data_IF_404256110868
#
_entry.id   IF_404256110868
#
_cell.length_a   1.000
_cell.length_b   1.000
_cell.length_c   1.000
_cell.angle_alpha   90.00
_cell.angle_beta   90.00
_cell.angle_gamma   90.00
#
_symmetry.space_group_name_H-M   'P 1'
#
loop_
_entity.id
_entity.type
_entity.pdbx_description
1 polymer ?
#
# COMPACT_ATOMS: atom_id res chain seq x y z
N UNK A 1 -23.17 0.01 0.77
CA UNK A 1 -22.10 -1.30 0.40
C UNK A 1 -21.16 -1.90 1.31
N UNK A 2 -20.97 -3.10 1.26
CA UNK A 2 -19.60 -3.79 2.81
C UNK A 2 -18.70 -2.97 2.46
N UNK A 3 -18.15 -2.92 3.42
CA UNK A 3 -16.45 -2.76 3.76
C UNK A 3 -15.70 -2.80 2.36
N UNK A 4 -15.70 -4.09 1.79
CA UNK A 4 -14.83 -4.75 0.97
C UNK A 4 -14.46 -3.85 -0.57
N UNK A 5 -16.10 -3.61 -0.74
CA UNK A 5 -16.61 -3.06 -2.15
C UNK A 5 -16.07 -1.20 -1.69
N UNK A 6 -16.70 -0.64 -0.78
CA UNK A 6 -15.91 0.67 -0.45
C UNK A 6 -14.38 0.61 -0.38
N UNK A 7 -13.81 0.10 0.10
CA UNK A 7 -12.28 -0.33 -0.27
C UNK A 7 -11.79 -0.31 -1.78
N UNK A 8 -12.02 -1.38 -2.18
CA UNK A 8 -11.96 -1.70 -3.64
C UNK A 8 -11.97 -0.56 -4.31
N UNK A 9 -13.54 0.37 -4.75
CA UNK A 9 -13.63 1.12 -5.11
C UNK A 9 -12.90 2.41 -4.44
N UNK A 10 -12.36 2.91 -3.82
CA UNK A 10 -11.56 3.81 -3.09
C UNK A 10 -9.99 3.85 -3.87
N UNK A 11 -9.52 2.42 -4.03
CA UNK A 11 -8.63 1.90 -4.85
C UNK A 11 -8.45 2.62 -6.34
N UNK A 12 -9.40 1.83 -6.48
CA UNK A 12 -9.57 1.86 -7.97
C UNK A 12 -9.48 3.39 -8.39
N UNK A 13 -10.64 4.27 -7.33
CA UNK A 13 -10.76 5.83 -7.73
C UNK A 13 -9.17 6.48 -7.45
N UNK A 14 -8.49 6.01 -6.15
CA UNK A 14 -6.81 6.50 -6.52
C UNK A 14 -5.81 6.06 -7.40
N UNK A 15 -6.49 5.50 -8.08
CA UNK A 15 -5.50 4.71 -9.76
C UNK A 15 -4.98 3.11 -8.98
N UNK A 16 -5.23 2.75 -8.14
CA UNK A 16 -4.74 1.42 -7.68
C UNK A 16 -5.45 0.22 -8.54
N UNK A 17 -5.37 0.00 -9.63
CA UNK A 17 -6.23 -0.85 -10.09
C UNK A 17 -5.38 -2.41 -10.76
N UNK A 18 -4.60 -2.70 -10.10
CA UNK A 18 -3.57 -3.98 -9.86
C UNK A 18 -3.29 -4.47 -8.60
N UNK A 19 -4.03 -5.72 -7.93
CA UNK A 19 -3.51 -6.10 -7.00
C UNK A 19 -2.78 -7.65 -7.20
N UNK A 20 -1.86 -7.38 -6.17
CA UNK A 20 -0.86 -9.29 -6.52
C UNK A 20 -1.51 -9.52 -5.35
N UNK A 21 -2.15 -10.77 -4.96
CA UNK A 21 -2.28 -11.52 -4.14
C UNK A 21 -1.97 -12.82 -4.10
N UNK A 22 -2.02 -13.65 -2.68
CA UNK A 22 -1.87 -14.46 -2.26
C UNK A 22 -2.74 -14.72 -1.06
N UNK A 23 -4.55 -14.83 -1.11
CA UNK A 23 -4.96 -14.92 -0.47
C UNK A 23 -5.54 -15.80 0.40
N UNK A 24 -5.73 -15.60 1.71
CA UNK A 24 -6.20 -16.73 2.49
C UNK A 24 -7.94 -16.79 3.18
N UNK A 25 -8.19 -16.99 4.17
CA UNK A 25 -9.54 -17.54 4.43
C UNK A 25 -10.04 -15.77 4.66
N UNK A 26 -8.86 -14.75 5.25
CA UNK A 26 -9.35 -13.67 6.05
C UNK A 26 -9.78 -12.32 4.91
N UNK A 27 -9.34 -12.16 3.69
CA UNK A 27 -9.74 -11.82 2.78
C UNK A 27 -10.42 -12.16 1.68
N UNK A 28 -11.49 -12.79 2.11
CA UNK A 28 -13.07 -13.36 1.59
C UNK A 28 -13.61 -12.80 0.89
N UNK A 29 -13.86 -11.37 1.77
CA UNK A 29 -14.75 -10.38 0.99
C UNK A 29 -14.34 -9.75 0.30
N UNK A 30 -12.95 -9.22 0.14
CA UNK A 30 -12.48 -8.46 -1.03
C UNK A 30 -12.18 -9.28 -2.21
N UNK A 31 -12.15 -10.96 -1.99
CA UNK A 31 -11.82 -11.45 -3.44
C UNK A 31 -12.76 -11.27 -4.23
N UNK A 32 -14.22 -11.07 -3.14
CA UNK A 32 -15.71 -11.42 -4.10
C UNK A 32 -15.76 -10.08 -4.74
N UNK A 33 -15.15 -9.03 -4.36
CA UNK A 33 -15.09 -7.34 -5.08
C UNK A 33 -14.23 -8.22 -6.39
N UNK A 34 -13.24 -8.51 -6.76
CA UNK A 34 -12.45 -8.90 -7.91
C UNK A 34 -13.43 -8.70 -9.31
N UNK A 35 -14.45 -10.01 -8.94
CA UNK A 35 -15.88 -10.11 -9.95
C UNK A 35 -16.56 -8.75 -10.52
N UNK A 36 -17.40 -8.09 -8.92
CA UNK A 36 -17.96 -6.29 -8.98
C UNK A 36 -17.04 -5.75 -9.45
N UNK A 37 -16.27 -5.15 -9.21
CA UNK A 37 -15.32 -4.04 -9.76
C UNK A 37 -14.23 -4.95 -10.74
N UNK A 38 -14.39 -4.97 -12.12
CA UNK A 38 -13.74 -5.19 -13.23
C UNK A 38 -12.86 -4.24 -13.28
N UNK A 39 -12.25 -3.72 -12.92
CA UNK A 39 -11.06 -2.36 -12.91
C UNK A 39 -9.99 -2.52 -11.80
N UNK A 40 -10.25 -3.14 -11.21
CA UNK A 40 -9.67 -3.58 -9.59
C UNK A 40 -8.76 -5.31 -10.15
N UNK A 41 -8.01 -5.47 -10.43
CA UNK A 41 -7.17 -6.60 -11.34
C UNK A 41 -6.59 -7.48 -10.87
N UNK A 42 -6.99 -8.89 -9.78
CA UNK A 42 -6.05 -9.56 -9.43
C UNK A 42 -4.77 -9.96 -10.00
N UNK A 43 -4.03 -10.59 -9.59
CA UNK A 43 -2.86 -10.66 -9.83
C UNK A 43 -2.48 -12.61 -8.78
N UNK A 44 -2.43 -13.35 -9.04
CA UNK A 44 -2.52 -14.67 -8.07
C UNK A 44 -1.18 -14.94 -8.50
N UNK A 45 -0.18 -14.81 -7.28
CA UNK A 45 1.03 -15.59 -7.00
C UNK A 45 1.45 -16.91 -6.41
N UNK A 46 1.63 -17.82 -6.67
CA UNK A 46 2.21 -18.90 -5.70
C UNK A 46 2.84 -18.44 -4.51
N UNK A 47 2.98 -17.84 -4.32
CA UNK A 47 4.22 -16.92 -2.50
C UNK A 47 4.00 -15.71 -2.57
N UNK A 48 3.71 -15.23 -1.34
CA UNK A 48 3.33 -13.88 -0.75
C UNK A 48 4.91 -12.79 -0.76
N UNK A 49 6.25 -13.37 -1.53
CA UNK A 49 6.90 -12.72 -1.71
C UNK A 49 7.01 -12.36 -3.22
N UNK A 50 6.60 -13.66 -3.93
CA UNK A 50 6.34 -12.95 -5.71
C UNK A 50 5.69 -12.13 -5.79
N UNK A 51 4.46 -12.22 -4.69
CA UNK A 51 3.65 -10.87 -4.85
C UNK A 51 3.80 -9.32 -4.50
N UNK A 52 4.66 -9.52 -3.34
CA UNK A 52 5.14 -8.33 -3.04
C UNK A 52 6.67 -7.70 -3.97
N UNK A 53 7.35 -8.58 -4.77
CA UNK A 53 7.91 -8.33 -6.01
C UNK A 53 7.46 -8.45 -6.50
N UNK A 54 6.46 -8.65 -7.52
CA UNK A 54 5.70 -7.96 -8.61
C UNK A 54 5.03 -6.69 -8.52
N UNK A 55 4.81 -7.08 -6.97
CA UNK A 55 3.84 -5.05 -6.61
C UNK A 55 5.56 -4.26 -6.98
N UNK A 56 5.93 -4.00 -6.11
CA UNK A 56 7.61 -3.60 -6.47
C UNK A 56 8.20 -3.19 -7.56
N UNK A 57 7.94 -4.44 -8.29
CA UNK A 57 8.15 -4.16 -9.94
C UNK A 57 7.40 -3.22 -11.21
N UNK A 58 5.99 -3.50 -10.42
CA UNK A 58 5.10 -2.66 -11.44
C UNK A 58 5.14 -1.27 -10.88
N UNK A 59 5.06 -1.32 -9.76
CA UNK A 59 5.19 0.32 -9.36
C UNK A 59 5.98 1.13 -10.04
N UNK A 60 7.50 0.70 -9.86
CA UNK A 60 8.64 1.02 -11.01
C UNK A 60 8.69 1.15 -12.14
N UNK A 61 7.88 0.14 -12.42
CA UNK A 61 7.89 0.32 -14.23
C UNK A 61 6.77 1.05 -14.92
N UNK A 62 5.08 1.44 -14.26
CA UNK A 62 4.20 1.74 -14.34
C UNK A 62 4.21 3.26 -13.82
N UNK A 63 4.80 3.54 -12.92
CA UNK A 63 4.91 4.90 -12.33
C UNK A 63 3.32 5.46 -11.48
N UNK A 64 3.21 4.33 -10.92
CA UNK A 64 2.23 4.47 -9.81
C UNK A 64 1.79 3.64 -9.18
N UNK A 65 1.48 3.24 -7.68
CA UNK A 65 1.05 2.71 -7.14
C UNK A 65 0.69 1.37 -7.72
N UNK A 66 0.95 0.19 -6.92
CA UNK A 66 0.60 -1.42 -6.97
C UNK A 66 0.14 -1.43 -5.56
N UNK A 67 -0.83 -2.47 -5.28
CA UNK A 67 -1.32 -3.01 -4.48
C UNK A 67 -0.84 -4.32 -3.98
N UNK A 68 -0.84 -4.89 -3.07
CA UNK A 68 -0.83 -6.31 -2.59
C UNK A 68 -1.89 -6.73 -1.56
N UNK A 69 -2.56 -8.40 -1.95
CA UNK A 69 -3.04 -8.55 -0.80
C UNK A 69 -2.80 -9.78 -0.10
N UNK A 70 -2.37 -9.69 0.84
CA UNK A 70 -1.77 -11.19 1.49
C UNK A 70 -2.66 -11.38 3.03
N UNK A 71 -2.11 -12.53 3.56
CA UNK A 71 -2.88 -13.12 4.27
C UNK A 71 -2.35 -12.45 6.00
N UNK A 72 -2.85 -13.26 6.89
CA UNK A 72 -2.84 -12.86 8.21
C UNK A 72 -0.78 -12.79 8.44
N UNK A 73 -0.82 -12.94 9.78
CA UNK A 73 0.69 -12.93 10.55
C UNK A 73 1.64 -13.66 9.42
N UNK A 74 1.46 -15.14 9.10
CA UNK A 74 2.55 -15.78 8.12
C UNK A 74 2.59 -15.24 7.12
N UNK A 75 1.11 -14.90 6.32
CA UNK A 75 1.27 -13.87 4.70
C UNK A 75 1.70 -12.69 4.63
N UNK A 76 1.97 -11.84 5.68
CA UNK A 76 2.66 -10.78 5.94
C UNK A 76 4.08 -10.88 6.20
N UNK A 77 4.32 -12.16 7.11
CA UNK A 77 5.84 -12.22 6.99
C UNK A 77 6.78 -13.18 5.45
N UNK A 78 5.81 -13.43 5.29
CA UNK A 78 6.41 -14.36 3.51
C UNK A 78 6.88 -13.21 2.51
N UNK A 79 5.93 -11.74 2.89
CA UNK A 79 5.99 -10.84 2.10
C UNK A 79 7.14 -10.19 2.12
N UNK A 80 7.43 -10.33 3.69
CA UNK A 80 8.43 -8.61 4.16
C UNK A 80 9.83 -8.46 3.10
N UNK A 81 10.58 -9.26 2.74
CA UNK A 81 12.04 -9.43 2.35
C UNK A 81 11.64 -8.57 1.14
N UNK A 82 10.48 -8.68 0.51
CA UNK A 82 10.27 -8.03 -0.82
C UNK A 82 9.79 -6.45 -0.58
N UNK A 83 9.03 -5.88 0.27
CA UNK A 83 8.53 -4.61 1.15
C UNK A 83 9.57 -4.17 1.24
N UNK A 84 10.28 -4.98 2.34
CA UNK A 84 11.86 -4.06 2.26
C UNK A 84 12.83 -3.61 0.95
N UNK A 85 12.81 -4.18 0.15
CA UNK A 85 13.25 -3.48 -1.27
C UNK A 85 12.15 -3.11 -1.71
N UNK A 86 10.75 -2.65 -1.70
CA UNK A 86 10.38 -1.94 -2.14
C UNK A 86 10.41 -0.31 -1.30
N UNK A 87 10.71 -0.75 -0.12
CA UNK A 87 10.75 0.37 0.84
C UNK A 87 12.07 1.09 0.31
N UNK A 88 13.44 0.39 0.54
CA UNK A 88 14.85 0.92 0.11
C UNK A 88 14.15 1.54 -1.16
N UNK A 89 13.80 1.39 -2.53
CA UNK A 89 13.68 1.57 -3.65
C UNK A 89 12.63 3.03 -3.70
N UNK A 90 12.01 3.38 -2.87
CA UNK A 90 10.78 4.17 -2.72
C UNK A 90 9.94 3.80 -3.39
N UNK A 91 9.38 2.91 -3.61
CA UNK A 91 8.40 2.38 -4.61
C UNK A 91 7.42 2.83 -4.01
N UNK A 92 5.98 3.43 -4.56
CA UNK A 92 4.78 3.25 -3.87
C UNK A 92 4.10 2.00 -3.63
N UNK A 93 3.86 0.99 -2.75
CA UNK A 93 3.33 0.26 -2.81
C UNK A 93 2.42 0.48 -1.52
N UNK A 94 1.09 -0.24 -2.09
CA UNK A 94 0.14 -0.08 -1.22
C UNK A 94 -0.14 -1.55 -0.43
N UNK A 95 0.22 -2.39 0.78
CA UNK A 95 0.09 -3.68 1.63
C UNK A 95 -1.43 -3.36 2.08
N UNK A 96 -2.34 -4.40 1.79
CA UNK A 96 -3.16 -5.03 2.41
C UNK A 96 -3.18 -6.35 3.22
N UNK A 97 -2.61 -6.30 4.34
CA UNK A 97 -2.77 -7.88 5.33
C UNK A 97 -4.11 -8.24 5.89
N UNK A 98 -4.63 -8.97 5.54
CA UNK A 98 -6.37 -9.22 6.72
C UNK A 98 -5.90 -9.74 8.04
N UNK A 99 -7.03 -9.61 8.55
CA UNK A 99 -6.33 -10.16 10.01
C UNK A 99 -7.56 -10.40 10.65
N UNK A 100 -8.02 -11.35 11.55
CA UNK A 100 -8.78 -12.22 12.04
C UNK A 100 -9.78 -10.95 12.93
N UNK A 101 -11.22 -11.31 12.98
CA UNK A 101 -12.31 -10.39 13.24
C UNK A 101 -11.39 -9.79 14.65
N UNK A 102 -11.70 -8.30 14.61
CA UNK A 102 -11.21 -7.54 15.86
C UNK A 102 -11.69 -8.29 17.05
N UNK A 103 -12.91 -8.38 17.18
CA UNK A 103 -13.62 -9.37 18.50
C UNK A 103 -12.52 -10.67 18.63
N UNK A 104 -12.58 -11.71 17.80
CA UNK A 104 -11.16 -12.74 17.78
C UNK A 104 -10.40 -12.87 18.47
N UNK A 105 -9.54 -11.66 17.84
CA UNK A 105 -7.88 -11.54 18.01
C UNK A 105 -7.70 -11.72 19.44
N UNK A 106 -7.93 -11.56 20.57
CA UNK A 106 -8.48 -11.39 22.01
C UNK A 106 -7.94 -13.17 22.35
N UNK A 107 -8.36 -13.94 21.50
CA UNK A 107 -8.37 -15.30 21.58
C UNK A 107 -7.06 -16.46 21.05
N UNK A 108 -5.87 -15.32 20.18
CA UNK A 108 -4.97 -15.89 19.96
C UNK A 108 -4.81 -16.76 19.00
N UNK A 109 -5.57 -16.68 18.06
CA UNK A 109 -6.25 -17.73 16.90
C UNK A 109 -5.00 -18.20 16.25
N UNK A 110 -4.97 -19.67 15.43
CA UNK A 110 -3.93 -20.19 14.92
C UNK A 110 -3.05 -18.73 13.97
N UNK A 111 -2.10 -18.73 14.03
CA UNK A 111 -1.54 -17.69 12.73
C UNK A 111 -1.80 -16.39 13.51
N UNK A 112 -2.39 -15.99 14.24
CA UNK A 112 -2.58 -14.67 15.30
C UNK A 112 -1.05 -13.82 15.00
N UNK A 113 -0.26 -12.40 14.87
CA UNK A 113 0.64 -12.18 14.91
C UNK A 113 0.42 -10.78 15.19
N UNK A 114 1.67 -9.80 15.60
CA UNK A 114 2.21 -8.63 15.95
C UNK A 114 2.29 -7.75 14.52
N UNK A 115 1.19 -7.74 13.57
CA UNK A 115 1.84 -7.00 12.36
C UNK A 115 1.64 -5.71 12.86
N UNK A 116 1.10 -4.79 13.62
CA UNK A 116 2.34 -3.93 13.20
C UNK A 116 3.23 -3.86 13.47
N UNK A 117 3.99 -4.66 14.20
CA UNK A 117 5.45 -4.64 14.38
C UNK A 117 6.13 -5.35 13.21
N UNK A 118 5.42 -6.43 12.80
CA UNK A 118 5.79 -6.74 11.37
C UNK A 118 5.94 -5.80 10.25
N UNK A 119 4.56 -5.27 10.79
CA UNK A 119 4.22 -3.95 8.95
C UNK A 119 5.46 -2.48 8.88
N UNK A 120 5.62 -2.34 10.41
CA UNK A 120 6.69 -1.02 11.13
C UNK A 120 7.74 -1.27 10.53
N UNK A 121 8.35 -2.37 10.40
CA UNK A 121 9.57 -2.72 10.19
C UNK A 121 9.81 -2.07 8.53
N UNK A 122 8.95 -2.75 7.83
CA UNK A 122 8.57 -2.33 6.24
C UNK A 122 8.28 -1.25 5.58
N UNK A 123 7.48 -0.64 6.27
CA UNK A 123 6.36 0.53 6.18
C UNK A 123 6.68 1.78 6.42
N UNK A 124 6.41 3.11 5.55
CA UNK A 124 6.73 4.52 6.54
C UNK A 124 5.25 4.66 7.08
N UNK A 125 3.78 3.81 6.38
CA UNK A 125 3.22 4.34 6.93
C UNK A 125 2.49 2.58 7.36
N UNK A 126 1.48 2.82 8.70
CA UNK A 126 0.70 1.31 8.86
C UNK A 126 -0.44 2.12 9.87
N UNK A 127 -1.26 1.61 9.53
CA UNK A 127 -3.33 1.64 10.08
C UNK A 127 -3.47 0.17 10.40
N UNK A 128 -4.57 -0.02 11.62
CA UNK A 128 -5.57 -1.05 11.20
C UNK A 128 -7.25 -0.32 11.17
N UNK A 129 -7.38 -1.22 10.09
CA UNK A 129 -8.80 -0.23 10.09
C UNK A 129 -9.69 -1.16 11.13
N UNK A 130 -10.93 0.01 11.15
CA UNK A 130 -11.47 -0.25 12.55
C UNK A 130 -13.47 -0.53 12.57
N UNK A 131 -13.18 -0.51 10.82
CA UNK A 131 -15.12 -0.38 10.91
C UNK A 131 -15.56 -0.60 9.37
N UNK A 132 -16.11 -1.14 8.90
CA UNK A 132 -16.73 -0.57 7.17
C UNK A 132 -16.92 0.47 7.26
N UNK A 133 -17.71 1.80 7.87
CA UNK A 133 -17.80 2.71 7.42
C UNK A 133 -16.41 3.99 7.13
N UNK A 134 -15.20 3.65 7.37
CA UNK A 134 -14.46 4.09 7.61
C UNK A 134 -13.06 3.12 6.39
N UNK A 135 -13.64 2.15 6.12
CA UNK A 135 -12.61 1.89 5.91
C UNK A 135 -11.94 2.12 3.89
N UNK A 136 -13.02 2.64 3.23
CA UNK A 136 -12.85 2.98 1.95
C UNK A 136 -11.96 4.60 2.32
N UNK A 137 -12.32 5.35 3.66
CA UNK A 137 -10.97 6.52 3.16
C UNK A 137 -9.64 5.87 4.21
N UNK A 138 -9.38 4.47 5.05
CA UNK A 138 -8.55 4.05 5.12
C UNK A 138 -7.49 3.40 4.28
N UNK A 139 -8.14 3.19 3.15
CA UNK A 139 -7.42 2.81 1.56
C UNK A 139 -7.24 3.53 0.93
N UNK A 140 -7.94 5.19 0.67
CA UNK A 140 -7.44 6.26 -0.18
C UNK A 140 -6.40 6.99 0.74
N UNK A 141 -6.41 7.26 2.09
CA UNK A 141 -5.15 7.32 2.71
C UNK A 141 -3.81 6.56 2.47
N UNK A 142 -4.12 5.44 2.67
CA UNK A 142 -2.67 4.09 2.60
C UNK A 142 -2.04 4.84 1.10
N UNK A 143 -3.11 4.77 0.00
CA UNK A 143 -2.70 5.24 -1.18
C UNK A 143 -1.96 6.89 -1.50
N UNK A 144 -2.47 7.64 -0.39
CA UNK A 144 -1.75 9.09 -0.23
C UNK A 144 -0.73 9.06 0.30
N UNK A 145 -0.10 7.66 1.52
CA UNK A 145 0.70 7.51 1.84
C UNK A 145 2.08 6.98 0.97
N UNK A 146 1.38 6.20 0.32
CA UNK A 146 2.35 5.25 -0.24
C UNK A 146 3.28 6.02 -1.77
N UNK A 147 2.19 7.37 -2.05
CA UNK A 147 2.96 8.00 -3.21
C UNK A 147 3.71 9.04 -2.51
N UNK A 148 4.28 9.28 -1.25
CA UNK A 148 5.27 9.86 -0.56
C UNK A 148 6.89 8.98 -0.88
N UNK A 149 6.49 8.03 -1.45
CA UNK A 149 7.40 6.91 -1.55
C UNK A 149 8.04 5.81 -0.95
N UNK A 150 7.04 5.19 -0.32
CA UNK A 150 7.31 4.24 0.52
C UNK A 150 6.01 3.32 0.79
N UNK A 151 6.18 2.22 1.27
CA UNK A 151 5.42 1.06 1.87
C UNK A 151 4.47 1.57 2.70
N UNK A 152 2.64 1.76 2.70
CA UNK A 152 1.85 1.90 3.05
C UNK A 152 1.36 0.47 3.40
N UNK A 153 0.90 0.19 4.67
CA UNK A 153 0.83 -1.47 5.03
C UNK A 153 -0.75 -0.87 5.63
N UNK A 154 -2.07 -1.36 5.29
CA UNK A 154 -3.63 -1.27 6.01
C UNK A 154 -3.66 -2.46 6.03
N UNK A 155 -4.11 -2.77 7.74
CA UNK A 155 -4.08 -3.83 8.14
C UNK A 155 -6.05 -3.87 8.57
N UNK A 156 -6.54 -5.42 7.89
CA UNK A 156 -8.30 -5.22 7.57
C UNK A 156 -8.54 -6.53 8.24
N UNK A 157 -8.73 -6.07 9.92
CA UNK A 157 -9.87 -7.03 10.32
C UNK A 157 -11.21 -7.79 9.09
N UNK A 158 -11.19 -9.01 9.67
CA UNK A 158 -12.62 -9.47 8.46
C UNK A 158 -14.00 -8.75 8.86
N UNK A 159 -14.26 -7.95 10.08
CA UNK A 159 -15.27 -7.76 10.67
C UNK A 159 -15.30 -6.16 9.80
N UNK A 160 -14.49 -5.23 9.79
CA UNK A 160 -13.82 -4.43 9.23
C UNK A 160 -14.98 -4.30 7.47
N UNK A 161 -14.75 -5.57 6.69
CA UNK A 161 -15.03 -5.82 5.54
C UNK A 161 -16.96 -5.93 5.39
N UNK A 162 -17.31 -6.44 6.54
CA UNK A 162 -18.52 -7.13 6.75
C UNK A 162 -19.98 -6.18 6.76
N UNK A 163 -19.54 -4.56 7.08
CA UNK A 163 -20.80 -4.28 7.55
C UNK A 163 -20.92 -3.55 6.38
N UNK A 164 -22.56 -2.94 5.97
CA UNK A 164 -23.00 -2.67 4.80
C UNK A 164 -23.06 -0.97 4.96
N UNK A 165 -22.62 -0.27 5.50
CA UNK A 165 -21.92 1.24 6.19
C UNK A 165 -21.08 1.68 5.40
N UNK A 166 -20.53 1.14 4.39
CA UNK A 166 -18.84 1.18 3.45
C UNK A 166 -19.18 2.37 2.64
N UNK A 167 -18.73 3.16 2.19
CA UNK A 167 -18.96 4.73 1.72
C UNK A 167 -17.23 4.66 1.07
N UNK A 168 -17.17 4.45 -0.58
CA UNK A 168 -15.77 4.74 -1.22
C UNK A 168 -15.66 6.55 -1.05
N UNK A 169 -14.12 6.07 -1.06
CA UNK A 169 -13.30 7.54 -0.60
C UNK A 169 -12.94 8.42 -1.58
N UNK A 170 -13.00 9.21 -2.43
CA UNK A 170 -12.70 9.92 -3.65
C UNK A 170 -10.84 9.65 -3.41
N UNK A 171 -10.41 10.15 -4.75
CA UNK A 171 -9.06 10.12 -4.87
C UNK A 171 -7.97 11.11 -4.03
N UNK A 172 -7.20 10.17 -3.37
CA UNK A 172 -6.61 11.40 -2.44
C UNK A 172 -5.90 12.71 -3.51
N UNK A 173 -5.91 13.97 -3.10
CA UNK A 173 -5.53 14.84 -3.66
C UNK A 173 -4.05 14.88 -3.48
N UNK A 174 -3.54 15.10 -4.77
CA UNK A 174 -2.00 15.06 -5.02
C UNK A 174 -1.54 16.25 -4.51
N UNK A 175 -0.48 16.41 -3.37
CA UNK A 175 0.29 17.14 -2.93
C UNK A 175 1.46 17.35 -3.77
N UNK A 176 1.03 18.68 -4.45
CA UNK A 176 2.06 18.97 -5.19
C UNK A 176 4.50 18.77 -4.31
N UNK A 177 4.51 18.17 -4.85
CA UNK A 177 6.15 18.36 -5.23
C UNK A 177 6.98 20.04 -4.33
N UNK A 178 7.25 20.37 -3.09
CA UNK A 178 7.52 21.44 -2.90
C UNK A 178 8.94 21.67 -3.78
N UNK A 179 8.52 22.74 -4.50
CA UNK A 179 9.88 23.30 -5.30
C UNK A 179 10.88 24.02 -4.90
N UNK A 180 11.93 23.96 -5.14
CA UNK A 180 13.08 24.67 -4.05
C UNK A 180 13.34 26.30 -4.25
N UNK A 181 13.61 26.93 -3.33
CA UNK A 181 13.56 28.25 -3.55
C UNK A 181 14.55 28.62 -4.98
N UNK A 182 14.01 29.56 -5.34
CA UNK A 182 14.71 30.26 -6.29
C UNK A 182 16.34 30.97 -5.77
N UNK A 183 16.41 31.31 -5.03
CA UNK A 183 17.76 31.75 -4.52
C UNK A 183 18.34 30.35 -4.61
N UNK A 184 18.00 29.41 -4.28
CA UNK A 184 19.04 28.11 -3.90
C UNK A 184 19.02 27.23 -5.22
N UNK A 185 18.35 27.37 -6.41
CA UNK A 185 17.91 27.17 -7.84
C UNK A 185 19.51 28.13 -8.30
N UNK A 186 19.41 29.23 -7.98
CA UNK A 186 20.49 29.94 -8.89
C UNK A 186 21.85 30.24 -8.01
N UNK A 187 22.20 29.56 -6.83
CA UNK A 187 23.42 29.60 -5.87
C UNK A 187 23.79 28.47 -6.64
N UNK A 188 22.96 27.11 -6.85
CA UNK A 188 23.43 25.58 -7.48
C UNK A 188 23.65 25.94 -8.57
N UNK A 189 23.00 26.69 -9.44
CA UNK A 189 23.35 27.05 -11.26
C UNK A 189 24.89 27.24 -11.35
N UNK A 190 25.07 28.51 -10.60
CA UNK A 190 26.57 30.04 -10.14
C UNK A 190 27.50 28.45 -9.95
N UNK A 191 27.22 27.57 -8.91
CA UNK A 191 28.48 26.43 -9.08
C UNK A 191 28.81 25.50 -9.82
N UNK A 192 27.66 25.03 -10.31
CA UNK A 192 28.16 24.16 -12.14
C UNK A 192 29.06 25.13 -12.43
N UNK A 193 28.44 26.24 -13.00
CA UNK A 193 29.00 27.13 -14.02
C UNK A 193 30.45 27.59 -14.21
N UNK A 194 31.01 27.56 -12.78
CA UNK A 194 32.12 27.99 -12.66
C UNK A 194 33.53 26.72 -12.97
N UNK A 195 34.43 27.27 -12.87
CA UNK A 195 35.88 26.87 -13.11
C UNK A 195 36.43 25.81 -12.55
N UNK A 196 35.89 25.12 -11.19
CA UNK A 196 35.81 23.88 -10.28
C UNK A 196 34.71 22.69 -10.96
N UNK A 197 35.58 21.47 -10.99
CA UNK A 197 34.77 20.47 -11.45
C UNK A 197 33.94 20.11 -10.53
N UNK A 198 32.43 20.26 -11.26
CA UNK A 198 31.16 20.14 -10.31
C UNK A 198 30.69 18.57 -11.05
N UNK A 199 30.68 17.39 -10.12
CA UNK A 199 30.36 16.36 -9.98
C UNK A 199 29.15 16.02 -9.38
N UNK A 200 27.93 15.48 -10.12
CA UNK A 200 26.50 14.85 -10.12
C UNK A 200 26.54 13.44 -9.09
N UNK A 201 26.09 13.36 -8.37
CA UNK A 201 26.01 12.00 -7.56
C UNK A 201 24.31 11.82 -7.91
N UNK A 202 23.93 11.33 -8.54
CA UNK A 202 22.60 10.80 -8.84
C UNK A 202 22.28 9.50 -8.32
N UNK A 203 21.26 9.76 -7.07
CA UNK A 203 20.39 8.48 -6.74
C UNK A 203 19.47 8.58 -7.08
N UNK A 204 18.57 7.06 -6.81
CA UNK A 204 17.12 6.68 -7.92
C UNK A 204 16.33 7.08 -7.14
N UNK A 205 16.14 8.07 -6.33
CA UNK A 205 15.27 8.95 -5.25
C UNK A 205 14.24 9.99 -5.94
#
# INVERSE_FOLDING_TARGET
>A
MNGAESLVRSLVAAGVDHVFTNPGSTEMEIIKEFDAVPEFRPVLGLFEGVCTGAADGYARMAGRPAATLLHVGPGLANGLANLHNAKRAYSPVVNIAGDYPSYHTQHDPLLSADLEGLAGSMSGWVRRAQSSATLGQDGADAVAASREGQVATLIVPQDATWGDDGTPAPPPVAIPRRRAADAEVERIAAAIVGDETAILLVNGN
#
